data_IF_294857988241
#
_entry.id   IF_294857988241
#
_cell.length_a   1.000
_cell.length_b   1.000
_cell.length_c   1.000
_cell.angle_alpha   90.00
_cell.angle_beta   90.00
_cell.angle_gamma   90.00
#
_symmetry.space_group_name_H-M   'P 1'
#
loop_
_entity.id
_entity.type
_entity.pdbx_description
1 polymer ?
#
# COMPACT_ATOMS: atom_id res chain seq x y z
N UNK A 1 -21.33 0.46 -4.52
CA UNK A 1 -20.19 1.45 -3.62
C UNK A 1 -19.52 1.09 -2.97
N UNK A 2 -19.88 0.62 -1.79
CA UNK A 2 -19.14 0.62 -0.40
C UNK A 2 -18.80 -1.12 -0.73
N UNK A 3 -19.58 -2.11 -1.27
CA UNK A 3 -18.60 -2.85 -1.67
C UNK A 3 -17.65 -3.16 -2.21
N UNK A 4 -17.36 -2.42 -3.54
CA UNK A 4 -15.93 -2.45 -4.81
C UNK A 4 -15.27 -1.39 -3.66
N UNK A 5 -15.28 -0.34 -2.96
CA UNK A 5 -14.51 0.35 -1.89
C UNK A 5 -13.98 -0.55 -1.09
N UNK A 6 -14.89 -1.19 -0.17
CA UNK A 6 -14.15 -2.17 0.74
C UNK A 6 -13.21 -3.50 -0.15
N UNK A 7 -13.71 -4.22 -1.10
CA UNK A 7 -12.77 -5.23 -1.62
C UNK A 7 -11.99 -4.12 -2.56
N UNK A 8 -11.41 -3.09 -2.43
CA UNK A 8 -10.45 -2.17 -2.97
C UNK A 8 -9.19 -2.06 -1.97
N UNK A 9 -9.90 -1.89 -0.95
CA UNK A 9 -9.32 -1.25 0.32
C UNK A 9 -8.44 -2.98 0.40
N UNK A 10 -9.44 -3.71 1.05
CA UNK A 10 -9.29 -5.48 1.87
C UNK A 10 -7.88 -5.80 0.20
N UNK A 11 -8.19 -5.54 -0.89
CA UNK A 11 -7.17 -6.07 -2.21
C UNK A 11 -5.38 -5.19 -1.75
N UNK A 12 -5.95 -4.20 -1.61
CA UNK A 12 -4.51 -3.55 -1.03
C UNK A 12 -3.47 -3.66 0.33
N UNK A 13 -5.00 -3.68 0.96
CA UNK A 13 -4.29 -4.51 2.19
C UNK A 13 -3.43 -6.24 2.49
N UNK A 14 -4.11 -7.03 1.32
CA UNK A 14 -3.36 -8.27 1.38
C UNK A 14 -2.19 -8.26 0.32
N UNK A 15 -2.45 -7.00 -0.74
CA UNK A 15 -1.12 -7.06 -1.34
C UNK A 15 0.22 -6.20 -0.40
N UNK A 16 0.37 -5.65 0.46
CA UNK A 16 1.06 -4.97 1.18
C UNK A 16 1.05 -6.11 2.73
N UNK A 17 0.20 -7.27 2.72
CA UNK A 17 0.66 -8.64 3.60
C UNK A 17 1.60 -9.33 3.19
N UNK A 18 1.34 -9.09 1.72
CA UNK A 18 2.24 -10.48 1.03
C UNK A 18 3.92 -9.50 0.85
N UNK A 19 3.83 -8.30 0.77
CA UNK A 19 5.05 -7.96 0.06
C UNK A 19 5.45 -7.46 1.53
N UNK A 20 5.28 -7.59 2.85
CA UNK A 20 5.99 -7.74 4.03
C UNK A 20 6.69 -9.44 4.45
N UNK A 21 5.86 -10.21 3.93
CA UNK A 21 5.93 -11.73 4.07
C UNK A 21 6.99 -11.78 2.59
N UNK A 22 7.03 -11.56 1.45
CA UNK A 22 8.31 -12.04 0.98
C UNK A 22 9.50 -11.15 1.63
N UNK A 23 9.38 -10.11 1.70
CA UNK A 23 10.79 -9.06 2.16
C UNK A 23 11.28 -10.07 3.66
N UNK A 24 10.44 -10.35 4.11
CA UNK A 24 11.10 -11.12 5.77
C UNK A 24 11.35 -12.36 4.87
N UNK A 25 11.22 -12.94 3.86
CA UNK A 25 11.63 -14.35 3.54
C UNK A 25 12.98 -14.10 2.75
N UNK A 26 12.96 -12.87 2.05
CA UNK A 26 14.44 -12.65 1.40
C UNK A 26 15.26 -12.33 2.81
N UNK A 27 14.75 -11.86 3.53
CA UNK A 27 15.95 -11.39 4.49
C UNK A 27 16.38 -13.13 5.44
N UNK A 28 15.21 -13.74 5.77
CA UNK A 28 15.38 -15.07 6.57
C UNK A 28 15.94 -15.77 5.56
N UNK A 29 15.91 -16.24 4.39
CA UNK A 29 16.70 -16.85 3.27
C UNK A 29 17.91 -16.40 2.73
N UNK A 30 18.31 -15.00 2.80
CA UNK A 30 19.66 -14.16 2.59
C UNK A 30 20.45 -14.60 3.76
N UNK A 31 20.06 -14.68 5.20
CA UNK A 31 20.63 -14.88 5.96
C UNK A 31 21.19 -16.04 7.01
N UNK A 32 20.33 -17.01 6.79
CA UNK A 32 20.05 -18.04 7.21
C UNK A 32 21.01 -18.99 6.47
N UNK A 33 20.99 -18.75 5.01
CA UNK A 33 22.00 -19.29 3.91
C UNK A 33 23.08 -19.04 3.59
N UNK A 34 23.48 -17.86 3.68
CA UNK A 34 24.56 -17.36 3.33
C UNK A 34 26.27 -18.10 4.44
N UNK A 35 25.45 -18.65 5.59
CA UNK A 35 26.54 -19.53 5.93
C UNK A 35 27.44 -20.62 5.64
N UNK A 36 29.22 -19.95 5.17
CA UNK A 36 29.78 -21.19 4.74
C UNK A 36 30.91 -21.44 5.67
N UNK A 37 30.76 -22.52 6.45
CA UNK A 37 31.77 -23.53 6.80
C UNK A 37 33.18 -23.07 7.31
N UNK A 38 33.54 -22.39 6.38
CA UNK A 38 35.11 -22.05 6.17
C UNK A 38 35.30 -20.31 5.53
N UNK A 39 34.52 -19.50 5.78
CA UNK A 39 34.69 -18.36 5.34
C UNK A 39 35.58 -17.17 6.22
N UNK A 40 36.85 -16.86 5.60
CA UNK A 40 37.64 -16.09 6.12
C UNK A 40 36.94 -14.75 6.91
N UNK A 41 36.25 -13.78 6.23
CA UNK A 41 35.64 -12.75 5.92
C UNK A 41 34.41 -12.71 6.79
N UNK A 42 34.13 -13.09 8.26
CA UNK A 42 32.81 -12.76 8.60
C UNK A 42 32.32 -11.77 8.54
N UNK A 43 33.22 -10.32 8.68
CA UNK A 43 32.60 -8.77 9.16
C UNK A 43 32.07 -8.84 7.54
N UNK A 44 32.59 -8.82 6.33
CA UNK A 44 31.99 -8.55 5.01
C UNK A 44 30.72 -8.89 4.79
N UNK A 45 30.76 -10.44 5.76
CA UNK A 45 29.41 -11.15 5.55
C UNK A 45 27.89 -10.70 6.07
N UNK A 46 28.69 -10.25 7.16
CA UNK A 46 27.45 -9.33 7.97
C UNK A 46 26.91 -8.04 7.26
N UNK A 47 28.33 -7.21 7.05
CA UNK A 47 27.79 -6.25 6.36
C UNK A 47 26.84 -6.29 4.98
N UNK A 48 26.88 -7.29 4.23
CA UNK A 48 26.44 -7.55 2.91
C UNK A 48 24.77 -8.28 3.00
N UNK A 49 24.90 -8.88 4.18
CA UNK A 49 23.79 -9.82 5.36
C UNK A 49 22.79 -8.20 5.44
N UNK A 50 23.22 -7.20 5.95
CA UNK A 50 22.61 -6.47 6.38
C UNK A 50 21.86 -5.44 5.16
N UNK A 51 23.13 -5.00 3.92
CA UNK A 51 22.68 -4.89 2.85
C UNK A 51 21.13 -5.20 2.35
N UNK A 52 21.28 -6.48 2.66
CA UNK A 52 20.00 -7.15 1.84
C UNK A 52 18.62 -7.06 2.53
N UNK A 53 19.18 -6.97 4.15
CA UNK A 53 17.92 -6.79 5.05
C UNK A 53 17.84 -5.16 4.69
N UNK A 54 18.26 -4.45 4.81
CA UNK A 54 18.19 -2.77 4.28
C UNK A 54 17.49 -2.77 3.02
N UNK A 55 17.81 -3.28 1.81
CA UNK A 55 17.47 -3.31 0.18
C UNK A 55 16.02 -3.64 0.34
N UNK A 56 16.04 -4.99 1.22
CA UNK A 56 14.39 -5.14 1.51
C UNK A 56 13.50 -4.45 1.81
N UNK A 57 13.92 -3.20 3.21
CA UNK A 57 12.94 -2.50 3.33
C UNK A 57 13.17 -1.04 2.65
N UNK A 58 14.24 -1.15 2.01
CA UNK A 58 14.05 0.05 1.09
C UNK A 58 12.98 0.06 0.24
N UNK A 59 12.87 -1.03 -0.46
CA UNK A 59 11.86 -1.52 -1.24
C UNK A 59 10.56 -1.05 -1.15
N UNK A 60 10.00 -1.25 0.28
CA UNK A 60 8.64 -1.00 0.97
C UNK A 60 8.91 0.06 1.02
N UNK A 61 9.72 1.12 1.51
CA UNK A 61 9.52 2.48 1.03
C UNK A 61 9.44 3.21 0.41
N UNK A 62 10.67 2.60 -1.04
CA UNK A 62 10.07 2.98 -1.73
C UNK A 62 8.76 2.95 -2.73
N UNK A 63 8.01 2.05 -2.69
CA UNK A 63 6.52 1.18 -3.49
C UNK A 63 6.06 2.35 -2.42
N UNK A 64 6.15 2.46 -0.87
CA UNK A 64 4.77 3.29 0.08
C UNK A 64 5.10 5.00 -0.41
N UNK A 65 6.41 5.32 -0.89
CA UNK A 65 6.42 6.49 -1.56
C UNK A 65 5.98 6.34 -2.75
N UNK A 66 5.88 5.43 -3.66
CA UNK A 66 5.37 5.60 -4.86
C UNK A 66 3.99 5.75 -4.91
N UNK A 67 2.66 4.64 -4.11
CA UNK A 67 1.90 4.82 -3.61
C UNK A 67 0.91 5.57 -2.85
N UNK A 68 1.82 6.31 -1.89
CA UNK A 68 1.73 7.46 -1.18
C UNK A 68 1.24 8.75 -1.20
N UNK A 69 1.55 9.36 -2.19
CA UNK A 69 1.46 11.11 -2.78
C UNK A 69 2.32 11.67 -2.54
N UNK A 70 2.34 12.72 -2.97
CA UNK A 70 3.54 13.69 -3.21
C UNK A 70 4.29 14.30 -2.03
N UNK A 71 3.53 14.19 -0.93
CA UNK A 71 3.44 14.93 0.47
C UNK A 71 4.95 14.56 1.16
N UNK A 72 5.45 13.16 0.85
CA UNK A 72 6.44 12.33 1.44
C UNK A 72 7.83 11.87 0.66
N UNK A 73 7.63 12.96 0.17
CA UNK A 73 8.87 13.19 -0.98
C UNK A 73 10.55 13.55 0.26
N UNK A 74 10.13 14.46 1.13
CA UNK A 74 11.22 14.93 1.46
C UNK A 74 11.75 13.96 2.60
N UNK A 75 11.00 12.77 3.74
CA UNK A 75 11.28 12.31 4.08
C UNK A 75 11.78 10.58 3.38
N UNK A 76 10.99 10.15 2.50
CA UNK A 76 11.54 9.75 1.63
C UNK A 76 13.20 9.70 1.18
N UNK A 77 13.66 10.84 0.85
CA UNK A 77 14.70 11.44 0.40
C UNK A 77 16.01 11.40 1.67
N UNK A 78 15.73 12.10 2.91
CA UNK A 78 16.15 11.59 3.76
C UNK A 78 16.38 10.09 4.74
N UNK A 79 15.16 9.51 4.24
CA UNK A 79 15.52 7.95 4.95
C UNK A 79 16.39 7.30 3.41
N UNK A 80 16.28 7.73 2.80
CA UNK A 80 17.12 6.54 1.87
C UNK A 80 18.71 7.20 1.68
N UNK A 81 19.16 8.48 1.85
CA UNK A 81 20.39 9.23 2.12
C UNK A 81 21.08 8.41 3.39
N UNK A 82 20.34 8.17 4.39
CA UNK A 82 21.02 7.75 5.73
C UNK A 82 21.04 5.82 5.85
N UNK A 83 20.21 5.20 4.90
CA UNK A 83 20.68 4.01 5.09
C UNK A 83 21.32 3.27 3.60
N UNK A 84 21.17 4.01 2.95
CA UNK A 84 21.80 3.87 2.15
C UNK A 84 23.29 4.18 1.25
N UNK A 85 24.39 3.79 0.68
CA UNK A 85 25.53 4.75 0.43
C UNK A 85 25.28 5.49 -0.65
N UNK A 86 25.73 6.74 -0.86
CA UNK A 86 25.43 7.87 -1.20
C UNK A 86 24.91 7.44 -3.09
N UNK A 87 25.98 7.02 -3.55
CA UNK A 87 26.05 7.12 -5.57
C UNK A 87 24.65 5.81 -5.36
N UNK A 88 24.32 4.27 -4.46
CA UNK A 88 22.98 4.32 -4.06
C UNK A 88 22.03 4.65 -4.41
N UNK A 89 22.21 5.84 -3.20
CA UNK A 89 20.84 6.77 -3.07
C UNK A 89 20.31 7.56 -4.11
N UNK A 90 21.28 8.33 -4.17
CA UNK A 90 21.61 9.48 -5.67
C UNK A 90 20.66 8.55 -6.96
N UNK A 91 21.44 7.61 -7.22
CA UNK A 91 20.83 6.63 -8.04
C UNK A 91 19.25 5.67 -7.76
N UNK A 92 18.54 5.67 -6.66
CA UNK A 92 17.39 5.56 -6.37
C UNK A 92 16.71 6.09 -6.81
N UNK A 93 16.95 7.82 -6.16
CA UNK A 93 16.47 8.64 -6.13
C UNK A 93 15.97 9.89 -7.76
N UNK A 94 16.90 9.41 -8.00
CA UNK A 94 16.91 9.74 -9.60
C UNK A 94 16.28 8.72 -10.97
N UNK A 95 15.95 7.63 -10.15
CA UNK A 95 15.29 6.87 -10.85
C UNK A 95 13.95 6.72 -11.42
N UNK A 96 13.32 6.82 -12.56
CA UNK A 96 11.64 6.93 -12.66
C UNK A 96 11.21 6.09 -12.20
N UNK A 97 11.29 5.09 -11.91
CA UNK A 97 11.42 3.70 -11.22
C UNK A 97 11.30 3.50 -10.13
N UNK A 98 11.62 3.75 -8.65
CA UNK A 98 12.08 3.96 -7.61
C UNK A 98 11.65 2.56 -7.27
N UNK A 99 10.81 2.19 -7.13
CA UNK A 99 10.22 0.77 -6.40
C UNK A 99 11.19 -0.48 -7.18
N UNK A 100 11.30 -0.44 -8.64
CA UNK A 100 11.69 -1.74 -9.59
C UNK A 100 13.76 -1.06 -9.54
N UNK A 101 13.70 0.19 -9.02
CA UNK A 101 15.12 0.15 -8.89
C UNK A 101 15.80 0.42 -7.85
N UNK A 102 14.79 0.09 -6.77
CA UNK A 102 15.36 -0.57 -5.58
C UNK A 102 15.32 -2.50 -5.64
N UNK A 103 14.44 -2.75 -6.42
CA UNK A 103 14.17 -4.17 -6.19
C UNK A 103 15.57 -4.43 -6.90
N UNK A 104 16.06 -4.04 -8.03
CA UNK A 104 17.49 -3.72 -8.70
C UNK A 104 18.60 -4.28 -8.20
N UNK A 105 18.61 -3.16 -6.99
CA UNK A 105 19.28 -3.10 -6.44
C UNK A 105 19.62 -3.87 -5.00
N UNK A 106 18.31 -4.76 -4.31
CA UNK A 106 18.06 -5.76 -3.64
C UNK A 106 18.63 -6.73 -4.69
N UNK A 107 18.48 -7.43 -5.96
CA UNK A 107 18.91 -8.34 -6.43
C UNK A 107 20.22 -8.59 -6.32
N UNK A 108 21.17 -7.18 -7.08
CA UNK A 108 22.47 -7.23 -6.96
C UNK A 108 23.19 -7.28 -5.37
N UNK A 109 22.78 -6.62 -4.34
CA UNK A 109 22.92 -7.16 -2.69
C UNK A 109 22.69 -8.91 -2.47
N UNK A 110 21.83 -9.20 -3.21
CA UNK A 110 21.89 -10.74 -3.39
C UNK A 110 22.53 -11.77 -3.68
N UNK A 111 23.39 -10.81 -5.22
CA UNK A 111 24.31 -11.80 -5.78
C UNK A 111 25.49 -11.74 -4.90
N UNK A 112 26.07 -11.10 -4.38
CA UNK A 112 27.30 -10.65 -3.25
C UNK A 112 27.50 -11.91 -1.92
N UNK A 113 25.93 -12.38 -1.66
CA UNK A 113 26.26 -13.15 -0.86
C UNK A 113 26.71 -15.00 -1.55
N UNK A 114 27.20 -15.60 -0.63
CA UNK A 114 27.93 -16.77 -0.87
C UNK A 114 26.46 -17.87 -0.50
N UNK A 115 25.70 -17.69 -1.55
CA UNK A 115 24.82 -18.54 -2.48
C UNK A 115 24.96 -19.07 -3.14
N UNK A 116 24.59 -21.01 -3.29
CA UNK A 116 24.54 -21.98 -3.85
C UNK A 116 23.44 -21.46 -4.79
N UNK A 117 23.45 -21.74 -5.95
CA UNK A 117 22.86 -21.59 -7.52
C UNK A 117 21.32 -21.99 -6.86
N UNK A 118 20.78 -22.88 -6.64
CA UNK A 118 19.88 -23.59 -5.73
C UNK A 118 19.01 -22.72 -4.86
N UNK A 119 19.55 -22.16 -3.84
CA UNK A 119 19.34 -21.34 -2.80
C UNK A 119 19.25 -19.74 -3.25
N UNK A 120 19.99 -19.26 -4.23
CA UNK A 120 19.69 -18.09 -5.14
C UNK A 120 18.30 -18.57 -5.61
N UNK A 121 18.15 -19.28 -6.72
CA UNK A 121 16.73 -19.37 -7.44
C UNK A 121 15.69 -19.03 -6.20
N UNK A 122 15.77 -19.69 -5.07
CA UNK A 122 14.87 -19.50 -4.45
C UNK A 122 14.66 -17.93 -3.53
N UNK A 123 15.67 -17.59 -3.20
CA UNK A 123 15.92 -16.10 -2.91
C UNK A 123 15.04 -15.17 -4.20
N UNK A 124 15.05 -15.28 -5.23
CA UNK A 124 14.44 -14.97 -6.49
C UNK A 124 13.20 -14.71 -6.66
N UNK A 125 12.42 -16.22 -6.23
CA UNK A 125 11.08 -16.30 -6.32
C UNK A 125 10.61 -15.32 -5.40
N UNK A 126 10.84 -15.05 -4.42
CA UNK A 126 10.67 -13.91 -3.18
C UNK A 126 10.87 -12.65 -3.74
N UNK A 127 11.53 -12.01 -4.98
CA UNK A 127 12.00 -11.14 -5.78
C UNK A 127 10.86 -10.89 -6.71
N UNK A 128 10.52 -12.09 -7.41
CA UNK A 128 10.09 -12.31 -8.88
C UNK A 128 8.30 -11.61 -7.56
N UNK A 129 7.94 -12.55 -6.90
CA UNK A 129 6.72 -12.18 -5.88
C UNK A 129 6.45 -10.63 -5.77
N UNK A 130 7.70 -9.93 -5.30
CA UNK A 130 7.33 -8.45 -5.00
C UNK A 130 7.19 -7.85 -6.17
N UNK A 131 7.81 -7.97 -6.94
CA UNK A 131 7.65 -7.13 -8.42
C UNK A 131 6.67 -7.50 -8.66
N UNK A 132 5.74 -8.57 -8.74
CA UNK A 132 4.55 -8.71 -9.39
C UNK A 132 3.30 -8.24 -8.36
N UNK A 133 3.58 -8.51 -6.94
CA UNK A 133 2.65 -7.18 -6.44
C UNK A 133 2.78 -5.96 -6.46
N UNK A 134 4.45 -5.26 -6.71
CA UNK A 134 4.29 -3.80 -7.14
C UNK A 134 3.64 -3.64 -7.92
N UNK A 135 3.61 -4.17 -9.02
CA UNK A 135 2.22 -3.58 -10.60
C UNK A 135 0.77 -3.89 -10.05
N UNK A 136 0.63 -4.75 -8.36
CA UNK A 136 -0.85 -4.82 -8.44
C UNK A 136 -1.40 -3.64 -7.86
N UNK A 137 -0.25 -2.81 -7.32
CA UNK A 137 -0.87 -1.93 -6.21
C UNK A 137 0.01 -0.73 -7.14
N UNK A 138 0.31 -0.74 -8.06
CA UNK A 138 0.30 0.49 -9.07
C UNK A 138 -0.84 0.44 -9.84
N UNK A 139 -1.71 -0.77 -10.28
CA UNK A 139 -2.88 -0.99 -10.87
C UNK A 139 -4.10 -0.46 -9.94
N UNK A 140 -3.96 -0.74 -8.48
CA UNK A 140 -4.95 -0.23 -7.71
C UNK A 140 -4.76 1.26 -7.40
N UNK A 141 -3.65 1.73 -7.00
CA UNK A 141 -3.49 3.36 -7.18
C UNK A 141 -3.94 3.78 -8.24
N UNK A 142 -3.45 3.59 -9.16
CA UNK A 142 -3.84 4.63 -10.72
C UNK A 142 -4.97 3.83 -11.07
N UNK A 143 -6.36 3.14 -10.70
CA UNK A 143 -7.16 2.87 -11.49
C UNK A 143 -8.61 3.42 -10.12
N UNK A 144 -8.76 4.98 -9.73
CA UNK A 144 -9.61 5.07 -8.87
C UNK A 144 -11.21 4.60 -9.07
N UNK A 145 -12.30 4.53 -7.98
CA UNK A 145 -13.27 3.65 -8.02
C UNK A 145 -13.77 5.13 -9.16
N UNK A 146 -14.55 4.35 -10.74
CA UNK A 146 -15.14 6.39 -10.95
C UNK A 146 -15.96 7.11 -10.61
N UNK A 147 -15.62 7.81 -10.86
CA UNK A 147 -15.97 9.57 -10.37
C UNK A 147 -17.88 9.78 -10.50
N UNK A 148 -18.39 8.81 -11.41
CA UNK A 148 -19.79 9.21 -11.82
C UNK A 148 -20.56 8.27 -10.87
N UNK A 149 -19.84 7.17 -10.00
CA UNK A 149 -20.33 6.59 -9.30
C UNK A 149 -20.40 7.32 -7.63
N UNK A 150 -19.67 7.43 -7.47
CA UNK A 150 -19.75 8.34 -6.39
C UNK A 150 -20.58 9.78 -6.20
N UNK A 151 -20.39 10.60 -7.68
CA UNK A 151 -21.04 12.06 -7.64
C UNK A 151 -22.60 11.82 -7.63
N UNK A 152 -23.39 10.84 -8.15
CA UNK A 152 -24.80 10.28 -8.94
C UNK A 152 -25.40 9.91 -7.64
N UNK A 153 -24.72 8.75 -6.60
CA UNK A 153 -25.31 8.53 -5.69
C UNK A 153 -25.47 9.26 -4.56
N UNK A 154 -24.21 10.34 -4.22
CA UNK A 154 -24.69 11.51 -3.09
C UNK A 154 -25.25 12.43 -4.15
N UNK A 155 -25.70 13.21 -4.98
CA UNK A 155 -26.81 13.77 -5.80
C UNK A 155 -28.23 13.03 -5.56
N UNK A 156 -28.08 12.06 -5.65
CA UNK A 156 -29.34 11.52 -5.78
C UNK A 156 -30.14 11.57 -4.61
N UNK A 157 -28.99 10.64 -3.29
CA UNK A 157 -29.85 10.76 -1.66
C UNK A 157 -29.38 11.73 -1.30
N UNK A 158 -28.54 12.81 -2.02
CA UNK A 158 -29.02 14.55 -1.28
C UNK A 158 -30.62 14.98 -2.05
N UNK A 159 -30.86 14.76 -2.98
CA UNK A 159 -32.13 15.37 -3.85
C UNK A 159 -33.33 14.46 -2.94
N UNK A 160 -33.39 13.34 -3.09
CA UNK A 160 -34.07 12.11 -2.07
C UNK A 160 -34.73 12.46 -0.67
N UNK A 161 -33.29 12.80 0.14
CA UNK A 161 -33.35 13.31 0.98
C UNK A 161 -34.32 14.99 1.70
N UNK A 162 -33.64 15.59 0.09
CA UNK A 162 -34.33 17.31 -0.13
C UNK A 162 -36.23 16.96 0.11
N UNK A 163 -36.37 15.96 -0.75
CA UNK A 163 -38.20 15.42 -0.95
C UNK A 163 -38.40 14.68 0.33
N UNK A 164 -37.87 14.09 1.28
CA UNK A 164 -38.23 13.18 1.99
C UNK A 164 -39.42 13.63 3.27
N UNK A 165 -39.37 15.44 3.51
CA UNK A 165 -40.04 15.99 4.70
C UNK A 165 -42.02 15.60 3.88
N UNK A 166 -41.63 16.19 2.27
CA UNK A 166 -43.01 16.00 2.20
C UNK A 166 -43.82 14.73 2.01
N UNK A 167 -43.32 13.62 1.58
CA UNK A 167 -43.68 12.39 1.20
C UNK A 167 -44.01 11.45 3.04
N UNK A 168 -43.39 12.80 4.05
CA UNK A 168 -43.47 12.54 5.63
C UNK A 168 -44.91 13.51 5.56
N UNK A 169 -45.55 14.19 5.27
CA UNK A 169 -46.43 15.10 5.75
C UNK A 169 -47.97 14.29 6.46
N UNK A 170 -48.39 13.25 5.57
CA UNK A 170 -49.22 12.46 5.72
C UNK A 170 -49.25 11.71 7.01
N UNK A 171 -48.41 11.05 7.18
CA UNK A 171 -48.07 9.75 8.36
C UNK A 171 -47.86 10.52 9.71
N UNK A 172 -47.52 11.55 9.72
CA UNK A 172 -46.82 12.78 10.89
C UNK A 172 -48.16 13.57 11.31
N UNK A 173 -49.36 13.47 10.43
CA UNK A 173 -50.41 14.61 10.46
C UNK A 173 -50.74 14.91 11.67
N UNK A 174 -50.97 13.77 12.95
CA UNK A 174 -51.77 13.96 13.99
C UNK A 174 -50.72 14.08 15.14
N UNK A 175 -49.43 14.47 14.78
CA UNK A 175 -48.90 14.86 15.90
C UNK A 175 -48.65 16.42 15.74
N UNK A 176 -48.69 17.49 17.08
CA UNK A 176 -48.77 18.85 16.75
C UNK A 176 -48.01 19.34 15.70
N UNK A 177 -48.25 20.08 14.88
CA UNK A 177 -47.45 20.87 13.83
C UNK A 177 -46.51 20.16 12.90
N UNK A 178 -46.65 18.88 12.96
CA UNK A 178 -46.07 17.65 12.26
C UNK A 178 -44.59 17.80 12.88
N UNK A 179 -44.29 18.21 14.22
CA UNK A 179 -42.63 18.18 14.66
C UNK A 179 -41.90 17.52 14.94
N UNK A 180 -42.66 16.21 15.26
CA UNK A 180 -41.57 14.74 14.69
C UNK A 180 -41.35 14.44 13.60
N UNK A 181 -41.57 15.02 12.67
CA UNK A 181 -41.41 14.82 11.64
C UNK A 181 -39.54 15.38 11.34
N UNK A 182 -39.30 16.39 12.02
CA UNK A 182 -38.23 17.17 12.43
C UNK A 182 -37.02 15.76 12.57
N UNK A 183 -37.68 15.73 13.77
CA UNK A 183 -36.22 14.40 14.23
C UNK A 183 -36.36 13.12 13.78
N UNK A 184 -37.22 12.81 13.20
CA UNK A 184 -37.27 11.84 12.33
C UNK A 184 -36.79 11.43 10.64
N UNK A 185 -36.91 12.75 10.17
CA UNK A 185 -36.00 13.05 8.96
C UNK A 185 -34.40 13.42 9.12
N UNK A 186 -34.27 14.31 10.13
CA UNK A 186 -32.59 13.83 10.55
C UNK A 186 -32.25 12.18 11.11
N UNK A 187 -32.86 11.83 11.70
CA UNK A 187 -32.65 10.20 12.12
C UNK A 187 -32.30 9.48 10.85
N UNK A 188 -33.11 9.94 10.08
CA UNK A 188 -32.91 9.15 8.36
C UNK A 188 -31.96 9.55 7.73
N UNK A 189 -31.77 10.83 7.07
CA UNK A 189 -30.54 11.52 6.71
C UNK A 189 -29.44 11.28 7.71
N UNK A 190 -29.23 11.12 8.99
CA UNK A 190 -28.06 10.64 9.60
C UNK A 190 -27.48 9.30 8.95
N UNK A 191 -28.12 7.89 9.01
CA UNK A 191 -28.09 7.06 9.09
C UNK A 191 -27.64 6.62 7.14
N UNK A 192 -28.00 6.76 6.30
CA UNK A 192 -28.60 7.22 4.88
C UNK A 192 -26.69 7.73 4.57
N UNK A 193 -26.54 9.05 4.72
CA UNK A 193 -25.14 9.45 4.86
C UNK A 193 -24.30 8.88 5.22
N UNK A 194 -24.25 8.38 6.45
CA UNK A 194 -23.21 7.58 7.38
C UNK A 194 -23.56 6.09 6.49
N UNK A 195 -24.30 5.84 5.65
CA UNK A 195 -23.37 4.59 5.34
C UNK A 195 -23.09 4.86 3.47
N UNK A 196 -22.85 6.23 3.23
CA UNK A 196 -22.86 6.61 1.98
C UNK A 196 -21.02 7.17 2.04
N UNK A 197 -20.90 7.67 3.17
CA UNK A 197 -19.96 8.36 3.28
C UNK A 197 -18.81 6.65 3.76
#
# INVERSE_FOLDING_TARGET
RTNNAYQRWFECRQCWGIINTECRNIARMSCSWSVPAKERNREKRIEDMKRVSTGSWIFMRALQRHTGGPDDEAEFQATVRQYLPPDEAEGLIAANHRPFRALFNLSRHIERLPLTERQRIEVDKSCVIIGDICGACERIYGTPIPLVYTRHTSRFLSTWLLFLPFAMWEPFGKAWNHWEMVPASALVALFLFGIDE
#
